data_IF_476885728250
#
_entry.id   IF_476885728250
#
_cell.length_a   1.000
_cell.length_b   1.000
_cell.length_c   1.000
_cell.angle_alpha   90.00
_cell.angle_beta   90.00
_cell.angle_gamma   90.00
#
_symmetry.space_group_name_H-M   'P 1'
#
loop_
_entity.id
_entity.type
_entity.pdbx_description
1 polymer ?
#
# COMPACT_ATOMS: atom_id res chain seq x y z
N UNK A 1 16.34 -14.01 -23.81
CA UNK A 1 14.72 -14.23 -23.29
C UNK A 1 13.99 -15.33 -22.61
N UNK A 2 14.69 -16.88 -22.44
CA UNK A 2 13.76 -17.90 -21.99
C UNK A 2 14.25 -17.97 -20.31
N UNK A 3 15.63 -17.62 -19.86
CA UNK A 3 15.55 -17.78 -18.70
C UNK A 3 14.01 -16.74 -17.59
N UNK A 4 14.28 -15.41 -18.40
CA UNK A 4 12.92 -14.63 -17.55
C UNK A 4 11.77 -15.05 -17.34
N UNK A 5 11.25 -15.45 -18.90
CA UNK A 5 10.29 -16.02 -19.05
C UNK A 5 9.44 -17.23 -18.37
N UNK A 6 10.64 -18.06 -17.70
CA UNK A 6 10.40 -19.51 -17.30
C UNK A 6 10.18 -19.20 -15.91
N UNK A 7 11.04 -18.14 -14.86
CA UNK A 7 11.20 -17.60 -13.65
C UNK A 7 9.87 -17.52 -12.72
N UNK A 8 9.21 -17.14 -13.67
CA UNK A 8 7.35 -16.41 -13.31
C UNK A 8 7.37 -15.28 -12.04
N UNK A 9 8.93 -14.79 -11.75
CA UNK A 9 9.16 -13.61 -11.39
C UNK A 9 9.11 -12.06 -12.07
N UNK A 10 9.14 -12.63 -13.37
CA UNK A 10 9.28 -11.36 -14.60
C UNK A 10 7.82 -11.05 -14.82
N UNK A 11 7.08 -9.84 -14.56
CA UNK A 11 5.85 -9.80 -15.73
C UNK A 11 6.25 -9.47 -16.99
N UNK A 12 5.27 -9.96 -17.92
CA UNK A 12 5.39 -9.92 -19.15
C UNK A 12 5.95 -8.75 -19.93
N UNK A 13 5.68 -7.27 -18.96
CA UNK A 13 6.08 -6.03 -19.02
C UNK A 13 7.79 -5.95 -19.62
N UNK A 14 8.11 -6.24 -18.45
CA UNK A 14 9.46 -6.40 -18.15
C UNK A 14 10.20 -7.54 -19.37
N UNK A 15 9.71 -8.62 -19.59
CA UNK A 15 10.15 -9.31 -20.76
C UNK A 15 10.40 -9.05 -21.98
N UNK A 16 9.27 -8.12 -22.41
CA UNK A 16 9.23 -7.63 -23.28
C UNK A 16 10.44 -6.38 -23.57
N UNK A 17 10.11 -5.60 -22.59
CA UNK A 17 11.51 -4.53 -22.32
C UNK A 17 12.57 -4.66 -22.65
N UNK A 18 13.05 -6.03 -22.32
CA UNK A 18 14.22 -6.64 -22.18
C UNK A 18 14.64 -7.21 -23.74
N UNK A 19 13.11 -7.71 -25.06
CA UNK A 19 13.33 -7.91 -25.63
C UNK A 19 13.34 -7.10 -26.70
N UNK A 20 12.95 -6.11 -26.81
CA UNK A 20 12.70 -4.59 -27.49
C UNK A 20 14.46 -4.27 -27.29
N UNK A 21 14.91 -4.31 -26.04
CA UNK A 21 16.38 -3.56 -25.65
C UNK A 21 17.27 -4.76 -26.53
N UNK A 22 17.18 -6.46 -26.53
CA UNK A 22 18.34 -6.73 -26.99
C UNK A 22 17.90 -6.74 -28.40
N UNK A 23 17.10 -6.80 -29.29
CA UNK A 23 16.82 -6.49 -30.72
C UNK A 23 17.21 -5.32 -30.80
N UNK A 24 17.17 -3.93 -30.36
CA UNK A 24 17.56 -2.27 -30.25
C UNK A 24 18.94 -2.11 -30.42
N UNK A 25 19.68 -3.52 -29.28
CA UNK A 25 21.26 -2.90 -29.15
C UNK A 25 21.08 -1.78 -27.54
N UNK A 26 20.31 -1.65 -27.31
CA UNK A 26 19.86 -0.65 -25.71
C UNK A 26 19.00 -1.31 -24.77
N UNK A 27 19.46 -2.54 -24.50
CA UNK A 27 19.16 -3.10 -23.19
C UNK A 27 19.67 -2.59 -21.92
N UNK A 28 20.61 -2.31 -22.03
CA UNK A 28 21.14 -1.09 -20.77
C UNK A 28 19.94 0.12 -20.68
N UNK A 29 19.76 0.68 -21.52
CA UNK A 29 18.27 2.01 -21.42
C UNK A 29 17.14 1.12 -20.94
N UNK A 30 16.82 0.06 -21.54
CA UNK A 30 15.77 -0.81 -21.17
C UNK A 30 15.61 -1.03 -19.80
N UNK A 31 16.34 -1.37 -19.79
CA UNK A 31 16.53 -2.00 -18.08
C UNK A 31 16.45 -0.72 -17.32
N UNK A 32 17.08 0.29 -17.31
CA UNK A 32 16.83 1.74 -16.49
C UNK A 32 15.93 1.54 -16.34
N UNK A 33 14.87 1.93 -17.82
CA UNK A 33 13.25 2.13 -17.23
C UNK A 33 12.49 0.98 -16.58
N UNK A 34 12.41 -0.21 -16.43
CA UNK A 34 12.47 -1.03 -15.80
C UNK A 34 12.65 -0.88 -14.53
N UNK A 35 13.90 -0.44 -13.99
CA UNK A 35 13.94 0.17 -12.54
C UNK A 35 13.25 1.56 -12.48
N UNK A 36 13.54 2.27 -12.94
CA UNK A 36 12.28 3.45 -12.75
C UNK A 36 10.93 3.16 -12.31
N UNK A 37 10.42 2.35 -13.21
CA UNK A 37 8.82 1.93 -13.33
C UNK A 37 8.82 0.90 -12.05
N UNK A 38 9.62 0.28 -11.33
CA UNK A 38 9.60 -0.30 -10.10
C UNK A 38 9.41 0.53 -8.63
N UNK A 39 10.69 1.53 -9.17
CA UNK A 39 10.76 2.62 -8.17
C UNK A 39 9.49 3.24 -7.98
N UNK A 40 8.91 3.89 -8.96
CA UNK A 40 7.65 4.82 -9.12
C UNK A 40 6.70 3.62 -8.39
N UNK A 41 6.16 2.73 -8.82
CA UNK A 41 5.82 1.78 -8.10
C UNK A 41 5.80 1.28 -6.63
N UNK A 42 6.70 1.41 -6.07
CA UNK A 42 6.98 1.41 -5.04
C UNK A 42 6.70 2.73 -4.13
N UNK A 43 7.22 3.61 -4.38
CA UNK A 43 7.04 4.94 -4.06
C UNK A 43 5.51 5.12 -3.58
N UNK A 44 4.85 5.20 -4.95
CA UNK A 44 3.15 5.05 -4.95
C UNK A 44 2.55 4.18 -4.09
N UNK A 45 3.32 2.88 -3.82
CA UNK A 45 2.72 1.60 -2.70
C UNK A 45 2.67 2.40 -1.40
N UNK A 46 4.01 2.95 -0.87
CA UNK A 46 4.67 3.43 -0.02
C UNK A 46 3.62 4.51 0.55
N UNK A 47 3.29 5.71 -0.23
CA UNK A 47 2.29 6.82 -0.08
C UNK A 47 1.04 6.58 0.58
N UNK A 48 0.70 5.49 -0.53
CA UNK A 48 -0.49 4.96 -0.62
C UNK A 48 -0.70 4.48 0.97
N UNK A 49 0.12 3.58 1.07
CA UNK A 49 0.11 2.95 2.76
C UNK A 49 0.40 3.90 3.40
N UNK A 50 0.95 5.05 3.54
CA UNK A 50 0.80 6.19 4.92
C UNK A 50 -0.16 6.93 4.71
N UNK A 51 -1.04 7.25 3.88
CA UNK A 51 -2.21 8.05 3.59
C UNK A 51 -3.17 7.14 4.22
N UNK A 52 -3.39 5.92 3.79
CA UNK A 52 -4.51 4.73 4.64
C UNK A 52 -3.59 4.98 6.46
N UNK A 53 -2.72 4.88 6.58
CA UNK A 53 -2.75 5.20 8.47
C UNK A 53 -3.34 6.02 8.86
N UNK A 54 -3.47 6.97 8.11
CA UNK A 54 -4.29 8.27 8.94
C UNK A 54 -5.26 8.19 9.39
N UNK A 55 -6.35 7.83 8.27
CA UNK A 55 -7.54 7.75 8.70
C UNK A 55 -7.69 6.33 9.41
N UNK A 56 -6.93 5.27 9.59
CA UNK A 56 -7.32 3.82 10.27
C UNK A 56 -6.82 4.61 11.61
N UNK A 57 -5.78 5.04 12.39
CA UNK A 57 -5.39 6.01 13.63
C UNK A 57 -6.47 6.92 14.19
N UNK A 58 -7.58 7.80 12.94
CA UNK A 58 -8.34 8.34 13.11
C UNK A 58 -9.43 7.54 13.74
N UNK A 59 -9.87 6.91 13.04
CA UNK A 59 -10.65 5.45 13.15
C UNK A 59 -10.69 4.71 14.82
N UNK A 60 -9.78 4.25 15.10
CA UNK A 60 -9.14 3.98 16.30
C UNK A 60 -9.23 4.58 17.17
N UNK A 61 -8.89 6.33 17.10
CA UNK A 61 -8.81 6.93 18.53
C UNK A 61 -10.91 6.86 18.60
N UNK A 62 -11.40 7.37 17.88
CA UNK A 62 -12.43 7.78 17.81
C UNK A 62 -13.58 6.50 18.35
N UNK A 63 -13.26 5.38 18.12
CA UNK A 63 -13.72 4.29 18.97
C UNK A 63 -13.27 4.19 20.33
N UNK A 64 -11.70 4.40 21.00
CA UNK A 64 -11.57 4.38 22.21
C UNK A 64 -12.34 5.90 22.87
N UNK A 65 -12.32 7.04 22.30
CA UNK A 65 -12.62 8.13 22.75
C UNK A 65 -14.41 7.98 23.41
N UNK A 66 -14.96 7.61 21.85
CA UNK A 66 -16.56 6.78 21.89
C UNK A 66 -17.07 6.09 23.08
N UNK A 67 -15.80 5.17 23.54
CA UNK A 67 -16.13 3.99 24.52
C UNK A 67 -16.05 5.02 25.97
N UNK A 68 -14.85 5.25 26.04
CA UNK A 68 -15.04 6.31 27.06
C UNK A 68 -15.89 7.03 27.74
N UNK A 69 -16.35 7.79 26.86
CA UNK A 69 -17.86 8.74 27.49
C UNK A 69 -18.71 7.86 27.14
N UNK A 70 -19.05 6.36 26.63
CA UNK A 70 -20.29 5.60 26.83
C UNK A 70 -20.25 4.93 28.44
N UNK A 71 -18.66 5.15 28.54
CA UNK A 71 -18.17 4.42 29.85
C UNK A 71 -18.72 4.78 31.55
N UNK A 72 -18.18 6.64 30.67
CA UNK A 72 -18.09 7.44 31.99
C UNK A 72 -20.07 7.74 32.39
N UNK A 73 -20.61 8.19 31.33
CA UNK A 73 -21.88 8.45 31.49
C UNK A 73 -22.93 7.60 31.52
N UNK A 74 -23.05 6.22 31.19
CA UNK A 74 -23.83 5.36 30.72
C UNK A 74 -24.07 4.67 32.72
N UNK A 75 -23.05 4.91 33.73
CA UNK A 75 -23.11 4.46 35.17
C UNK A 75 -24.23 5.71 35.89
N UNK A 76 -23.84 6.94 34.90
CA UNK A 76 -24.69 8.18 35.94
C UNK A 76 -26.18 8.01 35.61
N UNK A 77 -26.39 7.75 34.16
CA UNK A 77 -27.42 7.40 34.11
C UNK A 77 -28.86 6.59 34.85
N UNK A 78 -27.91 5.41 35.00
CA UNK A 78 -28.05 4.31 35.73
C UNK A 78 -28.33 4.81 37.37
N UNK A 79 -27.66 5.49 37.83
CA UNK A 79 -28.32 6.18 38.99
C UNK A 79 -29.30 7.09 39.16
N UNK A 80 -29.52 7.73 38.61
CA UNK A 80 -30.72 8.91 37.81
C UNK A 80 -31.97 8.11 37.33
N UNK A 81 -31.66 6.85 37.02
CA UNK A 81 -33.21 5.89 37.24
C UNK A 81 -33.42 4.88 38.66
N UNK A 82 -32.82 5.26 39.28
CA UNK A 82 -33.11 4.08 40.35
C UNK A 82 -33.49 5.25 41.90
N UNK A 83 -33.68 6.36 40.95
CA UNK A 83 -34.34 7.77 42.37
C UNK A 83 -35.75 8.05 41.23
#
# INVERSE_FOLDING_TARGET
NVAMKQSDLFPNMVVQMVAIGEESGSLDAMLAKVADFFEAQVDDAVDNMTALMEPMIMAFLGIVIGTLVIAMYLPIFKLGAVV
#
